data_IF_491256608139
#
_entry.id   IF_491256608139
#
_cell.length_a   1.000
_cell.length_b   1.000
_cell.length_c   1.000
_cell.angle_alpha   90.00
_cell.angle_beta   90.00
_cell.angle_gamma   90.00
#
_symmetry.space_group_name_H-M   'P 1'
#
loop_
_entity.id
_entity.type
_entity.pdbx_description
1 polymer ?
#
# COMPACT_ATOMS: atom_id res chain seq x y z
N UNK A 1 -63.50 -61.17 -22.06
CA UNK A 1 -62.27 -61.15 -22.67
C UNK A 1 -61.43 -59.82 -22.78
N UNK A 2 -60.98 -58.91 -21.62
CA UNK A 2 -60.22 -58.33 -21.80
C UNK A 2 -59.42 -57.73 -20.62
N UNK A 3 -58.31 -58.51 -20.03
CA UNK A 3 -57.48 -58.06 -18.96
C UNK A 3 -57.16 -56.91 -19.05
N UNK A 4 -56.66 -56.54 -18.74
CA UNK A 4 -55.51 -54.96 -18.83
C UNK A 4 -54.71 -55.03 -17.68
N UNK A 5 -53.41 -55.69 -18.17
CA UNK A 5 -52.64 -55.56 -17.45
C UNK A 5 -51.88 -54.57 -16.95
N UNK A 6 -51.59 -54.09 -15.82
CA UNK A 6 -51.65 -53.12 -14.71
C UNK A 6 -49.78 -53.14 -14.80
N UNK A 7 -49.04 -52.30 -15.79
CA UNK A 7 -47.59 -52.38 -15.65
C UNK A 7 -47.17 -52.09 -14.33
N UNK A 8 -46.19 -52.86 -13.77
CA UNK A 8 -45.54 -52.48 -12.28
C UNK A 8 -44.96 -51.12 -11.60
N UNK A 9 -45.43 -49.74 -11.10
CA UNK A 9 -45.01 -49.15 -11.07
C UNK A 9 -43.46 -48.99 -10.69
N UNK A 10 -42.53 -48.03 -11.31
CA UNK A 10 -41.03 -48.48 -11.26
C UNK A 10 -40.50 -46.93 -10.45
N UNK A 11 -40.45 -47.47 -8.95
CA UNK A 11 -39.81 -46.52 -7.81
C UNK A 11 -38.59 -45.36 -8.74
N UNK A 12 -38.71 -43.97 -8.27
CA UNK A 12 -38.12 -42.96 -9.13
C UNK A 12 -36.37 -43.36 -8.00
N UNK A 13 -35.48 -43.31 -9.05
CA UNK A 13 -34.29 -43.61 -8.65
C UNK A 13 -33.55 -42.44 -7.99
N UNK A 14 -32.89 -42.92 -7.22
CA UNK A 14 -32.35 -41.62 -6.25
C UNK A 14 -31.68 -40.60 -7.26
N UNK A 15 -31.87 -39.32 -6.91
CA UNK A 15 -30.83 -38.10 -7.45
C UNK A 15 -29.62 -38.16 -6.78
N UNK A 16 -28.71 -38.72 -8.08
CA UNK A 16 -27.17 -38.67 -7.45
C UNK A 16 -27.45 -36.96 -7.57
N UNK A 17 -26.76 -36.92 -5.95
CA UNK A 17 -26.35 -35.88 -5.34
C UNK A 17 -24.69 -35.71 -6.33
N UNK A 18 -24.64 -34.37 -6.67
CA UNK A 18 -23.04 -34.37 -7.61
C UNK A 18 -22.66 -33.55 -6.28
N UNK A 19 -21.31 -34.06 -5.88
CA UNK A 19 -20.45 -33.32 -4.86
C UNK A 19 -19.79 -32.30 -5.20
N UNK A 20 -20.20 -30.92 -4.19
CA UNK A 20 -20.29 -29.79 -4.17
C UNK A 20 -19.34 -29.22 -4.54
N UNK A 21 -19.32 -28.20 -6.44
CA UNK A 21 -18.32 -27.77 -7.11
C UNK A 21 -17.10 -27.46 -6.09
N UNK A 22 -15.36 -27.65 -6.51
CA UNK A 22 -14.91 -26.90 -5.58
C UNK A 22 -15.01 -25.62 -6.06
N UNK A 23 -14.53 -24.74 -4.67
CA UNK A 23 -14.61 -23.20 -4.52
C UNK A 23 -13.37 -22.99 -5.75
N UNK A 24 -13.23 -21.82 -6.57
CA UNK A 24 -12.38 -21.25 -7.54
C UNK A 24 -11.29 -21.06 -6.48
N UNK A 25 -10.40 -21.48 -7.22
CA UNK A 25 -8.91 -21.14 -6.43
C UNK A 25 -8.82 -19.60 -6.99
N UNK A 26 -8.80 -18.79 -5.64
CA UNK A 26 -8.27 -17.50 -5.75
C UNK A 26 -6.82 -17.51 -6.05
N UNK A 27 -5.93 -16.40 -6.15
CA UNK A 27 -4.63 -16.70 -6.49
C UNK A 27 -4.30 -16.05 -5.13
N UNK A 28 -3.51 -16.48 -4.22
CA UNK A 28 -2.78 -15.88 -2.74
C UNK A 28 -2.60 -14.75 -2.62
N UNK A 29 -2.68 -14.01 -4.25
CA UNK A 29 -1.56 -12.74 -4.34
C UNK A 29 -2.53 -12.39 -5.51
N UNK A 30 -3.86 -11.73 -5.28
CA UNK A 30 -4.43 -11.12 -5.93
C UNK A 30 -3.74 -9.13 -5.90
N UNK A 31 -2.99 -8.92 -6.38
CA UNK A 31 -2.40 -7.52 -6.23
C UNK A 31 -3.29 -6.82 -7.04
N UNK A 32 -3.29 -6.23 -6.78
CA UNK A 32 -3.67 -4.34 -7.52
C UNK A 32 -2.88 -4.23 -8.97
N UNK A 33 -3.35 -3.83 -10.06
CA UNK A 33 -2.17 -4.01 -11.17
C UNK A 33 -1.28 -3.03 -11.20
N UNK A 34 -1.49 -2.12 -10.34
CA UNK A 34 -0.63 -0.27 -10.23
C UNK A 34 0.36 -1.02 -9.13
N UNK A 35 0.52 -1.75 -8.32
CA UNK A 35 0.80 -1.97 -7.32
C UNK A 35 1.82 -3.24 -7.65
N UNK A 36 1.70 -3.97 -8.63
CA UNK A 36 2.34 -5.22 -8.96
C UNK A 36 3.38 -4.30 -9.72
N UNK A 37 2.80 -3.45 -10.85
CA UNK A 37 3.88 -2.48 -11.83
C UNK A 37 4.63 -1.81 -11.22
N UNK A 38 4.58 -1.08 -9.65
CA UNK A 38 5.41 -0.02 -8.75
C UNK A 38 6.58 -1.66 -8.53
N UNK A 39 5.99 -2.64 -7.67
CA UNK A 39 7.16 -3.78 -7.34
C UNK A 39 7.70 -4.12 -8.46
N UNK A 40 7.49 -4.34 -9.77
CA UNK A 40 8.06 -4.38 -11.06
C UNK A 40 9.12 -3.28 -11.32
N UNK A 41 8.48 -2.36 -11.45
CA UNK A 41 9.62 -1.19 -11.69
C UNK A 41 10.44 -1.18 -10.79
N UNK A 42 10.32 -1.10 -9.16
CA UNK A 42 10.94 -1.12 -8.06
C UNK A 42 12.25 -1.86 -8.89
N UNK A 43 11.96 -3.45 -8.36
CA UNK A 43 13.08 -4.74 -8.32
C UNK A 43 13.62 -4.34 -10.16
N UNK A 44 13.26 -3.74 -11.31
CA UNK A 44 14.08 -3.40 -12.38
C UNK A 44 15.15 -2.33 -11.94
N UNK A 45 14.23 -1.34 -11.55
CA UNK A 45 15.53 -0.60 -11.56
C UNK A 45 16.46 -0.94 -10.24
N UNK A 46 16.46 -2.01 -9.45
CA UNK A 46 17.27 -2.08 -8.53
C UNK A 46 18.27 -2.99 -9.04
N UNK A 47 17.51 -4.44 -10.26
CA UNK A 47 18.44 -4.95 -10.96
C UNK A 47 19.44 -3.94 -12.11
N UNK A 48 18.93 -3.40 -12.52
CA UNK A 48 19.79 -1.80 -13.82
C UNK A 48 21.02 -1.61 -12.30
N UNK A 49 20.53 -1.10 -11.18
CA UNK A 49 21.50 -0.35 -10.67
C UNK A 49 23.00 -2.00 -9.93
N UNK A 50 22.65 -2.98 -9.78
CA UNK A 50 23.13 -3.56 -8.85
C UNK A 50 24.14 -4.55 -10.05
N UNK A 51 23.44 -5.08 -11.39
CA UNK A 51 23.98 -5.89 -12.20
C UNK A 51 24.40 -5.13 -13.34
N UNK A 52 23.60 -4.12 -13.56
CA UNK A 52 24.20 -3.29 -14.92
C UNK A 52 25.66 -1.90 -15.00
N UNK A 53 25.24 -1.32 -14.13
CA UNK A 53 25.74 -0.11 -14.14
C UNK A 53 27.17 0.04 -13.24
N UNK A 54 28.22 0.33 -13.26
CA UNK A 54 29.64 0.86 -12.74
C UNK A 54 29.35 1.40 -11.54
N UNK A 55 30.07 1.16 -10.56
CA UNK A 55 30.12 2.00 -9.84
C UNK A 55 30.16 3.60 -9.57
N UNK A 56 30.96 4.05 -10.65
CA UNK A 56 30.99 5.30 -11.08
C UNK A 56 29.19 5.80 -11.39
N UNK A 57 28.94 5.09 -11.93
CA UNK A 57 27.25 5.27 -12.56
C UNK A 57 26.24 5.12 -11.92
N UNK A 58 26.85 4.54 -10.85
CA UNK A 58 25.72 3.77 -9.85
C UNK A 58 25.54 5.57 -8.98
N UNK A 59 27.30 6.03 -8.68
CA UNK A 59 27.20 7.12 -7.61
C UNK A 59 26.79 8.71 -8.85
N UNK A 60 26.73 8.74 -9.70
CA UNK A 60 26.21 9.52 -10.74
C UNK A 60 24.52 9.04 -10.52
N UNK A 61 24.37 8.20 -11.13
CA UNK A 61 22.62 8.08 -10.43
C UNK A 61 22.08 8.27 -9.01
N UNK A 62 23.07 7.89 -7.89
CA UNK A 62 22.57 8.28 -7.00
C UNK A 62 22.68 9.92 -6.49
N UNK A 63 23.85 10.73 -6.98
CA UNK A 63 23.45 11.99 -6.83
C UNK A 63 22.43 12.80 -7.65
N UNK A 64 22.26 12.25 -8.71
CA UNK A 64 21.16 12.82 -9.97
C UNK A 64 19.70 12.47 -9.70
N UNK A 65 19.32 11.74 -9.02
CA UNK A 65 18.30 10.99 -8.57
C UNK A 65 17.90 10.99 -7.20
N UNK A 66 18.57 10.63 -6.45
CA UNK A 66 18.79 10.63 -4.53
C UNK A 66 18.52 12.06 -4.12
N UNK A 67 18.13 11.63 -3.10
CA UNK A 67 17.82 13.37 -2.64
C UNK A 67 18.84 13.76 -1.18
N UNK A 68 18.97 15.16 -1.52
CA UNK A 68 20.36 15.67 -0.26
C UNK A 68 19.83 16.57 -0.15
N UNK A 69 19.74 17.22 1.42
CA UNK A 69 19.48 18.57 1.94
C UNK A 69 20.03 19.51 1.70
N UNK A 70 21.71 19.10 1.63
CA UNK A 70 22.79 20.31 1.04
C UNK A 70 22.32 20.84 -0.54
N UNK A 71 21.41 20.28 -1.26
CA UNK A 71 20.85 21.02 -2.50
C UNK A 71 20.00 22.41 -2.45
N UNK A 72 19.66 22.57 -0.90
CA UNK A 72 18.27 23.45 -0.55
C UNK A 72 19.75 24.44 -0.10
N UNK A 73 20.79 24.38 0.19
CA UNK A 73 21.92 25.38 1.11
C UNK A 73 22.41 26.41 -0.07
N UNK A 74 22.65 25.71 -1.29
CA UNK A 74 23.36 25.98 -2.33
C UNK A 74 22.87 27.00 -3.12
N UNK A 75 23.12 28.34 -3.68
CA UNK A 75 22.05 29.35 -4.22
C UNK A 75 21.47 28.61 -5.53
N UNK A 76 20.31 29.45 -6.05
CA UNK A 76 19.63 28.36 -7.69
C UNK A 76 20.67 29.04 -8.61
N UNK A 77 21.16 30.16 -8.38
CA UNK A 77 22.15 30.30 -9.78
C UNK A 77 23.36 29.19 -9.99
N UNK A 78 23.37 28.34 -8.86
CA UNK A 78 24.54 27.52 -8.88
C UNK A 78 24.11 25.91 -8.65
N UNK A 79 22.84 26.09 -8.96
CA UNK A 79 22.00 24.52 -8.44
C UNK A 79 22.04 24.02 -10.06
N UNK A 80 21.87 22.73 -10.45
CA UNK A 80 21.34 21.43 -11.26
C UNK A 80 19.81 21.80 -11.13
N UNK A 81 19.52 21.24 -12.00
CA UNK A 81 17.95 20.85 -12.50
C UNK A 81 17.25 19.61 -11.49
N UNK A 82 18.32 18.89 -11.03
CA UNK A 82 18.18 17.67 -10.01
C UNK A 82 17.26 18.19 -8.80
N UNK A 83 17.45 19.46 -7.94
CA UNK A 83 16.22 20.54 -7.09
C UNK A 83 14.74 19.87 -7.63
N UNK A 84 14.32 19.52 -8.61
CA UNK A 84 13.27 19.86 -9.12
C UNK A 84 12.12 18.12 -9.19
N UNK A 85 13.39 17.08 -9.30
CA UNK A 85 12.93 15.72 -9.36
C UNK A 85 13.20 14.92 -8.41
N UNK A 86 14.52 15.05 -7.69
CA UNK A 86 15.05 14.69 -6.45
C UNK A 86 14.00 14.31 -5.26
N UNK A 87 12.94 15.27 -5.10
CA UNK A 87 12.19 15.06 -3.72
C UNK A 87 11.22 14.09 -4.64
N UNK A 88 10.98 13.48 -5.36
CA UNK A 88 10.27 12.24 -6.07
C UNK A 88 11.29 11.01 -6.19
N UNK A 89 12.06 11.56 -7.08
CA UNK A 89 12.68 9.92 -7.67
C UNK A 89 13.70 9.13 -7.12
N UNK A 90 14.55 10.14 -5.50
CA UNK A 90 14.57 9.40 -4.24
C UNK A 90 13.93 8.06 -4.20
N UNK A 91 12.80 8.36 -4.00
CA UNK A 91 11.46 7.06 -3.88
C UNK A 91 11.79 5.74 -4.45
N UNK A 92 12.39 5.64 -5.87
CA UNK A 92 12.47 4.63 -6.40
C UNK A 92 13.71 3.73 -6.48
N UNK A 93 14.73 4.10 -5.91
CA UNK A 93 16.66 4.02 -5.76
C UNK A 93 16.34 2.90 -4.30
N UNK A 94 17.22 2.02 -4.32
CA UNK A 94 17.41 1.29 -3.28
C UNK A 94 18.74 0.93 -3.35
N UNK A 95 19.84 0.38 -1.84
CA UNK A 95 20.78 0.82 -1.75
C UNK A 95 21.34 -0.33 -1.26
N UNK A 96 20.12 -1.85 -1.41
CA UNK A 96 20.46 -2.80 -1.15
C UNK A 96 19.32 -4.01 -1.77
N UNK A 97 19.75 -4.96 -1.36
CA UNK A 97 18.78 -6.21 -1.73
C UNK A 97 17.81 -6.39 -0.46
N UNK A 98 18.49 -6.79 0.84
CA UNK A 98 17.54 -6.43 1.82
C UNK A 98 16.66 -5.42 2.41
N UNK A 99 16.91 -3.95 1.93
CA UNK A 99 16.35 -2.78 1.86
C UNK A 99 14.93 -3.11 1.10
N UNK A 100 15.42 -3.41 -0.37
CA UNK A 100 14.36 -3.42 -1.45
C UNK A 100 13.69 -4.60 -1.27
N UNK A 101 13.43 -5.76 -0.48
CA UNK A 101 12.96 -6.79 -0.38
C UNK A 101 11.71 -6.59 1.26
N UNK A 102 12.70 -5.63 2.13
CA UNK A 102 11.52 -5.10 3.31
C UNK A 102 10.60 -3.83 2.60
N UNK A 103 10.86 -3.40 1.61
CA UNK A 103 10.18 -2.35 1.19
C UNK A 103 9.07 -2.71 0.64
N UNK A 104 9.18 -3.89 -0.59
CA UNK A 104 8.35 -4.54 -1.40
C UNK A 104 7.91 -5.37 -0.29
N UNK A 105 7.79 -6.26 0.86
CA UNK A 105 6.99 -6.86 2.04
C UNK A 105 5.83 -5.69 2.34
N UNK A 106 6.00 -4.39 3.15
CA UNK A 106 5.62 -3.36 3.48
C UNK A 106 4.70 -2.93 2.78
N UNK A 107 5.49 -2.77 1.23
CA UNK A 107 4.80 -2.37 0.13
C UNK A 107 3.12 -2.82 -0.46
N UNK A 108 3.39 -4.20 -0.41
CA UNK A 108 2.05 -5.62 -0.67
C UNK A 108 1.30 -5.77 0.31
N UNK A 109 1.95 -5.28 1.90
CA UNK A 109 0.95 -4.98 2.85
C UNK A 109 0.11 -4.29 2.96
N UNK A 110 0.60 -2.83 2.82
CA UNK A 110 0.01 -1.43 3.16
C UNK A 110 -0.56 -0.87 1.48
N UNK A 111 -0.30 -1.37 0.74
CA UNK A 111 -0.03 -0.59 -0.87
C UNK A 111 -1.37 -1.48 -1.42
N UNK A 112 -1.89 -2.74 -0.89
CA UNK A 112 -2.76 -3.31 -1.85
C UNK A 112 -4.33 -2.43 -1.23
N UNK A 113 -4.66 -2.34 -0.01
CA UNK A 113 -5.39 -2.24 0.24
C UNK A 113 -6.12 -0.29 -0.23
N UNK A 114 -4.96 0.42 0.02
CA UNK A 114 -4.98 1.80 -0.51
C UNK A 114 -4.95 1.74 -2.07
N UNK A 115 -4.32 0.92 -2.81
CA UNK A 115 -4.64 1.36 -4.46
C UNK A 115 -5.73 0.66 -4.71
N UNK A 116 -6.48 -0.15 -4.63
CA UNK A 116 -7.99 -0.75 -4.28
C UNK A 116 -9.22 0.50 -3.76
N UNK A 117 -8.57 1.62 -2.97
CA UNK A 117 -9.45 2.68 -2.20
C UNK A 117 -9.73 3.38 -3.11
N UNK A 118 -8.60 3.54 -3.85
CA UNK A 118 -8.07 5.45 -4.36
C UNK A 118 -8.20 5.00 -5.60
N UNK A 119 -7.94 4.11 -6.27
CA UNK A 119 -7.59 3.32 -7.70
C UNK A 119 -6.22 4.18 -8.09
N UNK A 120 -5.42 3.76 -9.66
CA UNK A 120 -4.58 3.42 -9.70
C UNK A 120 -3.73 5.35 -10.20
N UNK A 121 -4.82 6.60 -10.60
CA UNK A 121 -4.32 7.61 -10.42
C UNK A 121 -4.15 8.37 -9.35
N UNK A 122 -4.73 8.05 -8.22
CA UNK A 122 -4.52 8.52 -7.06
C UNK A 122 -3.82 7.53 -6.71
N UNK A 123 -2.84 6.70 -6.48
CA UNK A 123 -2.47 6.04 -5.96
C UNK A 123 -0.81 7.06 -6.29
N UNK A 124 -0.45 7.02 -7.85
CA UNK A 124 0.51 8.19 -9.03
C UNK A 124 0.23 9.07 -7.73
N UNK A 125 -0.67 9.86 -7.64
CA UNK A 125 -0.64 11.26 -7.02
C UNK A 125 0.34 11.15 -5.70
N UNK A 126 -0.48 9.98 -4.94
CA UNK A 126 -0.64 9.81 -3.44
C UNK A 126 1.00 9.60 -3.26
N UNK A 127 1.96 8.44 -4.16
CA UNK A 127 3.08 8.05 -4.41
C UNK A 127 4.14 9.49 -4.00
N UNK A 128 3.40 10.59 -5.03
CA UNK A 128 4.24 11.68 -5.16
C UNK A 128 4.45 12.75 -4.33
N UNK A 129 3.44 13.23 -3.84
CA UNK A 129 3.24 14.17 -2.94
C UNK A 129 3.72 13.19 -1.40
N UNK A 130 3.38 11.89 -1.57
CA UNK A 130 4.03 11.52 -0.05
C UNK A 130 5.88 11.12 0.09
N UNK A 131 6.39 11.14 -1.25
CA UNK A 131 7.77 11.28 -1.41
C UNK A 131 7.95 13.00 -1.47
N UNK A 132 7.71 13.61 -1.90
CA UNK A 132 7.74 14.97 -1.23
C UNK A 132 7.37 15.05 0.11
N UNK A 133 6.71 14.88 0.74
CA UNK A 133 6.61 15.00 2.34
C UNK A 133 7.39 14.22 2.89
N UNK A 134 8.04 13.09 2.64
CA UNK A 134 8.87 12.55 3.37
C UNK A 134 10.73 13.51 3.25
N UNK A 135 10.22 13.79 1.78
CA UNK A 135 11.57 14.36 1.74
C UNK A 135 12.11 16.13 1.99
N UNK A 136 10.68 16.66 2.20
CA UNK A 136 10.36 18.10 2.94
C UNK A 136 10.72 17.87 4.56
N UNK A 137 10.24 16.38 5.15
CA UNK A 137 10.50 16.82 6.28
C UNK A 137 11.90 16.49 7.18
N UNK A 138 12.16 15.05 6.11
CA UNK A 138 14.04 15.09 6.05
C UNK A 138 14.32 16.04 5.64
N UNK A 139 14.49 17.36 5.00
CA UNK A 139 15.47 18.17 4.67
C UNK A 139 15.25 19.56 5.84
N UNK A 140 14.11 19.54 6.32
CA UNK A 140 13.83 20.57 7.30
C UNK A 140 14.46 19.89 8.81
N UNK A 141 14.87 18.98 8.94
CA UNK A 141 15.31 18.31 10.17
C UNK A 141 16.97 17.66 9.75
N UNK A 142 17.76 18.09 8.76
CA UNK A 142 18.94 17.48 8.19
C UNK A 142 19.12 18.81 7.36
N UNK A 143 19.12 19.66 7.51
CA UNK A 143 19.01 21.09 6.21
C UNK A 143 20.31 21.60 6.30
N UNK A 144 21.05 21.36 5.12
CA UNK A 144 22.28 21.45 4.63
C UNK A 144 23.36 20.10 4.73
N UNK A 145 22.54 18.92 5.21
CA UNK A 145 23.57 18.04 5.36
C UNK A 145 23.70 16.99 4.40
N UNK A 146 24.73 16.16 4.11
CA UNK A 146 25.05 16.01 3.29
C UNK A 146 24.40 14.22 2.69
N UNK A 147 23.86 13.80 3.45
CA UNK A 147 23.17 12.78 3.64
C UNK A 147 22.14 12.18 2.29
N UNK A 148 22.46 11.32 1.99
CA UNK A 148 21.55 10.48 1.04
C UNK A 148 20.51 9.81 1.47
N UNK A 149 19.10 10.16 0.77
CA UNK A 149 18.12 10.22 0.61
C UNK A 149 17.49 8.96 0.12
N UNK A 150 16.86 7.45 0.06
CA UNK A 150 17.08 6.56 -1.08
C UNK A 150 15.70 5.54 -0.41
N UNK A 151 15.05 5.08 -1.26
CA UNK A 151 13.98 3.97 -0.95
C UNK A 151 12.74 4.41 -0.39
N UNK A 152 11.36 3.82 -1.00
CA UNK A 152 10.55 3.57 -1.30
C UNK A 152 10.03 3.99 0.62
N UNK A 153 10.61 3.78 1.28
CA UNK A 153 10.00 3.86 2.75
C UNK A 153 9.20 4.88 3.34
N UNK A 154 9.65 5.93 2.69
CA UNK A 154 8.60 6.94 3.18
C UNK A 154 7.32 7.26 2.39
N UNK A 155 7.07 6.76 1.59
CA UNK A 155 6.40 6.51 0.48
C UNK A 155 5.42 5.15 1.88
N UNK A 156 5.77 4.31 1.70
CA UNK A 156 5.13 3.29 2.05
C UNK A 156 4.93 3.76 3.84
N UNK A 157 5.43 4.52 4.60
CA UNK A 157 4.91 5.27 5.80
C UNK A 157 3.54 5.74 5.42
N UNK A 158 3.46 6.58 4.27
CA UNK A 158 2.25 7.60 3.97
C UNK A 158 1.14 6.37 3.86
N UNK A 159 1.66 5.69 2.60
CA UNK A 159 0.27 4.42 2.97
C UNK A 159 0.01 4.20 4.07
N UNK A 160 0.88 3.24 5.32
CA UNK A 160 0.49 2.83 6.50
C UNK A 160 -0.49 4.09 7.46
N UNK A 161 -0.09 5.55 6.99
CA UNK A 161 -0.71 6.38 8.03
C UNK A 161 -2.22 6.63 6.86
N UNK A 162 -2.41 6.45 5.59
CA UNK A 162 -3.43 6.16 5.21
C UNK A 162 -4.11 5.18 5.61
N UNK A 163 -3.90 4.00 6.03
CA UNK A 163 -4.26 2.66 6.47
C UNK A 163 -5.07 3.03 7.53
N UNK A 164 -4.31 3.57 8.41
CA UNK A 164 -4.89 3.51 9.73
C UNK A 164 -6.29 4.54 9.78
N UNK A 165 -6.60 5.39 8.44
CA UNK A 165 -8.07 5.74 8.30
C UNK A 165 -8.87 5.05 8.17
N UNK A 166 -8.59 3.47 7.66
CA UNK A 166 -9.93 2.98 7.21
C UNK A 166 -9.69 1.37 7.61
N UNK A 167 -8.25 0.60 7.61
CA UNK A 167 -7.80 -0.47 7.39
C UNK A 167 -7.78 -1.34 8.90
N UNK A 168 -8.18 -0.68 10.13
CA UNK A 168 -8.41 -1.17 11.30
C UNK A 168 -10.21 -0.45 11.74
N UNK A 169 -11.13 -1.60 11.54
CA UNK A 169 -12.45 -1.01 11.64
C UNK A 169 -12.57 -1.58 13.42
N UNK A 170 -13.92 -0.41 13.94
CA UNK A 170 -13.71 -0.22 15.48
C UNK A 170 -14.54 -2.05 15.45
N UNK A 171 -15.36 -2.19 14.88
CA UNK A 171 -16.35 -3.49 14.92
C UNK A 171 -15.43 -4.92 14.25
N UNK A 172 -15.56 -5.62 14.89
CA UNK A 172 -14.44 -6.82 13.87
C UNK A 172 -15.86 -7.58 13.26
N UNK A 173 -15.80 -6.85 11.91
CA UNK A 173 -16.50 -7.60 10.40
C UNK A 173 -15.98 -8.47 10.42
N UNK A 174 -16.07 -10.28 10.13
CA UNK A 174 -15.21 -11.50 9.99
C UNK A 174 -15.67 -10.92 8.36
N UNK A 175 -14.34 -11.41 7.40
CA UNK A 175 -14.48 -11.25 6.47
C UNK A 175 -15.09 -9.84 5.06
N UNK A 176 -14.82 -8.90 5.70
CA UNK A 176 -14.86 -7.73 5.12
C UNK A 176 -13.76 -6.70 4.44
N UNK A 177 -13.23 -6.99 3.01
CA UNK A 177 -12.12 -6.51 2.68
C UNK A 177 -11.82 -5.04 3.30
N UNK A 178 -11.01 -4.53 3.85
CA UNK A 178 -10.36 -3.83 4.91
C UNK A 178 -10.22 -2.50 3.73
N UNK A 179 -10.53 -2.13 2.32
CA UNK A 179 -10.76 -0.96 1.92
C UNK A 179 -11.57 -1.06 1.60
N UNK A 180 -12.63 -1.78 1.88
CA UNK A 180 -14.36 -1.05 1.73
C UNK A 180 -14.68 -0.53 3.04
N UNK A 181 -14.28 -0.79 4.77
CA UNK A 181 -14.53 0.00 5.55
C UNK A 181 -15.27 1.41 5.05
N UNK A 182 -15.76 1.97 6.17
CA UNK A 182 -15.96 3.09 6.87
C UNK A 182 -14.14 3.93 6.88
N UNK A 183 -14.68 4.93 6.27
CA UNK A 183 -13.34 5.73 6.39
C UNK A 183 -13.61 6.49 7.99
N UNK A 184 -12.31 6.46 9.12
CA UNK A 184 -13.04 7.42 10.37
C UNK A 184 -12.30 8.72 9.87
N UNK A 185 -13.26 9.42 10.71
CA UNK A 185 -12.46 10.91 11.02
C UNK A 185 -11.05 10.79 11.91
N UNK A 186 -9.92 11.80 11.92
CA UNK A 186 -8.60 12.19 12.58
C UNK A 186 -8.72 11.96 14.37
N UNK A 187 -9.85 12.57 14.65
CA UNK A 187 -10.14 12.07 16.14
C UNK A 187 -11.18 10.75 16.37
N UNK A 188 -11.57 9.95 15.25
CA UNK A 188 -11.83 8.74 15.42
C UNK A 188 -10.67 7.69 15.44
N UNK A 189 -9.79 8.09 14.74
CA UNK A 189 -8.64 6.83 14.21
C UNK A 189 -7.79 7.39 15.47
N UNK A 190 -7.82 8.17 16.24
CA UNK A 190 -6.65 8.88 17.37
C UNK A 190 -7.69 8.27 18.61
N UNK A 191 -8.97 7.91 18.61
CA UNK A 191 -9.84 7.24 19.91
C UNK A 191 -9.60 5.75 19.45
N UNK A 192 -9.25 5.22 18.21
CA UNK A 192 -9.23 3.41 18.30
C UNK A 192 -7.90 3.32 18.91
N UNK A 193 -8.42 1.50 19.68
CA UNK A 193 -6.92 1.43 20.58
C UNK A 193 -6.46 0.32 19.60
N UNK A 194 -6.90 0.33 18.51
CA UNK A 194 -5.84 -0.37 17.62
C UNK A 194 -4.98 0.35 16.62
N UNK A 195 -5.44 1.55 16.25
CA UNK A 195 -4.89 2.42 15.61
C UNK A 195 -3.63 2.95 16.26
N UNK A 196 -3.49 3.17 17.57
CA UNK A 196 -2.93 3.68 18.11
C UNK A 196 -1.86 2.62 18.95
N UNK A 197 -1.99 1.63 19.33
CA UNK A 197 -1.65 0.49 19.39
C UNK A 197 -0.18 0.24 17.73
N UNK A 198 -1.20 0.30 16.96
CA UNK A 198 -0.38 0.21 15.86
C UNK A 198 0.88 1.43 15.75
N UNK A 199 0.10 2.54 15.24
CA UNK A 199 1.05 3.90 15.41
C UNK A 199 2.51 3.88 16.62
N UNK A 200 2.32 3.20 17.87
CA UNK A 200 2.94 3.49 18.56
C UNK A 200 4.53 2.01 18.30
N UNK A 201 3.78 1.36 17.98
CA UNK A 201 4.70 0.28 17.41
C UNK A 201 5.24 0.10 16.13
N UNK A 202 4.71 0.87 15.31
CA UNK A 202 5.65 1.86 13.91
C UNK A 202 6.26 2.74 14.56
N UNK A 203 6.28 3.28 15.88
CA UNK A 203 7.21 4.65 15.81
C UNK A 203 8.34 4.00 16.79
N UNK A 204 7.81 3.00 17.64
CA UNK A 204 8.87 2.59 18.40
C UNK A 204 9.89 1.91 17.04
N UNK A 205 9.89 1.40 15.96
CA UNK A 205 10.49 0.21 15.25
C UNK A 205 11.34 1.62 14.81
N UNK A 206 10.74 2.79 14.68
CA UNK A 206 11.24 3.92 13.75
C UNK A 206 12.42 4.25 14.27
N UNK A 207 12.70 4.64 16.00
CA UNK A 207 12.83 5.00 17.36
C UNK A 207 14.24 4.11 16.81
N UNK A 208 13.69 3.02 17.15
CA UNK A 208 15.06 1.66 17.48
C UNK A 208 16.30 2.12 16.34
N UNK A 209 15.92 1.84 15.32
CA UNK A 209 16.31 2.50 13.47
C UNK A 209 17.01 3.63 13.90
N UNK A 210 16.57 4.83 14.70
CA UNK A 210 17.12 5.98 14.82
C UNK A 210 18.34 5.90 15.84
N UNK A 211 18.47 5.47 17.28
CA UNK A 211 19.60 4.72 17.64
C UNK A 211 20.27 3.89 16.99
N UNK A 212 20.32 3.03 16.31
CA UNK A 212 21.16 2.41 15.85
C UNK A 212 21.16 0.85 16.36
N UNK A 213 19.89 0.34 16.37
CA UNK A 213 19.72 -0.57 16.96
C UNK A 213 19.27 -1.17 15.41
N UNK A 214 19.41 -2.12 14.35
CA UNK A 214 19.18 -2.72 13.09
C UNK A 214 18.01 -3.38 13.50
N UNK A 215 16.88 -3.22 12.71
CA UNK A 215 16.11 -4.13 12.61
C UNK A 215 16.32 -5.08 11.48
N UNK A 216 15.10 -6.34 11.11
CA UNK A 216 15.23 -7.19 10.22
C UNK A 216 15.35 -6.45 9.00
N UNK A 217 16.08 -6.19 8.12
CA UNK A 217 15.56 -5.39 6.90
C UNK A 217 16.65 -4.35 6.68
N UNK A 218 17.76 -4.47 7.57
CA UNK A 218 18.13 -2.74 7.89
C UNK A 218 19.77 -3.44 6.80
N UNK A 219 20.49 -2.17 6.69
CA UNK A 219 21.36 -1.53 5.34
C UNK A 219 22.45 -1.41 6.02
N UNK A 220 23.61 -1.37 5.75
CA UNK A 220 24.88 -0.68 6.10
C UNK A 220 24.82 0.88 6.09
N UNK A 221 23.61 1.22 5.82
CA UNK A 221 23.60 2.65 5.64
C UNK A 221 22.60 3.28 6.41
N UNK A 222 22.57 4.30 6.93
CA UNK A 222 21.78 5.05 7.57
C UNK A 222 20.52 5.26 7.06
N UNK A 223 19.34 4.83 7.93
CA UNK A 223 17.79 4.95 7.59
C UNK A 223 17.34 6.69 8.16
N UNK A 224 16.53 6.69 6.99
CA UNK A 224 16.41 8.42 7.49
C UNK A 224 14.85 8.07 7.69
N UNK A 225 14.61 7.68 9.54
CA UNK A 225 13.41 7.71 10.16
C UNK A 225 12.59 8.77 10.50
N UNK A 226 12.99 9.96 9.70
CA UNK A 226 12.53 11.24 9.45
C UNK A 226 11.77 11.39 8.24
N UNK A 227 12.08 10.57 7.71
CA UNK A 227 11.30 10.75 5.94
C UNK A 227 10.17 9.81 6.54
N UNK A 228 10.18 8.58 6.94
CA UNK A 228 9.00 7.86 6.82
C UNK A 228 7.90 8.61 8.16
N UNK A 229 8.42 9.07 9.16
CA UNK A 229 7.64 10.30 9.89
C UNK A 229 6.65 11.39 9.04
N UNK A 230 7.85 12.09 8.06
CA UNK A 230 7.11 12.83 7.11
C UNK A 230 5.53 12.12 5.98
N UNK A 231 6.05 10.93 5.41
CA UNK A 231 5.35 10.36 4.75
C UNK A 231 3.89 9.81 5.65
N UNK A 232 4.18 9.25 6.91
CA UNK A 232 3.10 8.60 7.87
C UNK A 232 2.39 9.83 7.90
N UNK A 233 2.82 10.93 8.43
CA UNK A 233 1.80 12.60 8.85
C UNK A 233 1.03 12.64 7.85
N UNK A 234 1.45 12.63 5.90
CA UNK A 234 1.25 12.86 5.26
C UNK A 234 -0.22 12.10 4.99
N UNK A 235 -0.16 10.99 4.74
CA UNK A 235 -0.78 10.09 4.88
C UNK A 235 -2.09 9.62 5.95
N UNK A 236 -2.01 10.27 6.77
CA UNK A 236 -2.43 9.85 7.84
C UNK A 236 -3.88 11.26 8.08
N UNK A 237 -2.99 12.49 7.22
CA UNK A 237 -3.99 13.71 7.78
C UNK A 237 -4.31 14.53 5.76
N UNK A 238 -3.85 13.73 5.07
CA UNK A 238 -4.37 14.16 4.30
C UNK A 238 -4.81 13.21 2.99
N UNK A 239 -4.92 11.93 3.38
CA UNK A 239 -5.60 10.42 2.82
C UNK A 239 -7.40 11.25 2.23
N UNK A 240 -8.00 11.72 3.21
CA UNK A 240 -8.90 12.22 2.90
C UNK A 240 -9.72 13.07 1.22
N UNK A 241 -8.30 13.41 1.12
CA UNK A 241 -8.29 14.04 -0.36
C UNK A 241 -8.00 12.88 -1.62
N UNK A 242 -7.69 11.78 -1.37
CA UNK A 242 -7.47 10.98 -2.23
C UNK A 242 -8.70 9.87 -2.17
N UNK A 243 -9.42 10.00 -1.18
CA UNK A 243 -10.21 8.77 -0.76
C UNK A 243 -11.52 8.78 -1.89
N UNK A 244 -11.75 7.85 -2.62
CA UNK A 244 -13.13 8.03 -3.15
C UNK A 244 -14.22 7.14 -1.97
N UNK A 245 -14.72 8.08 -1.56
CA UNK A 245 -16.02 7.49 -0.44
C UNK A 245 -16.45 6.64 -1.00
N UNK A 246 -16.41 5.12 -0.24
CA UNK A 246 -17.39 4.20 -0.72
C UNK A 246 -19.31 4.15 -1.10
N UNK A 247 -19.05 4.13 -2.74
CA UNK A 247 -20.03 4.11 -3.27
C UNK A 247 -21.44 2.93 -2.24
N UNK A 248 -22.02 3.47 -1.42
CA UNK A 248 -23.02 2.51 -0.54
C UNK A 248 -23.41 1.28 -1.73
N UNK A 249 -23.36 0.09 -1.44
CA UNK A 249 -23.96 -0.97 -1.68
C UNK A 249 -25.62 -0.47 -2.60
N UNK A 250 -25.99 -0.63 -4.17
CA UNK A 250 -27.45 -0.97 -4.50
C UNK A 250 -28.22 -1.63 -3.84
N UNK A 251 -28.44 -1.06 -2.70
CA UNK A 251 -30.08 -1.24 -2.64
C UNK A 251 -30.76 -2.14 -3.59
N UNK A 252 -30.73 -3.46 -4.23
CA UNK A 252 -31.30 -4.02 -4.95
C UNK A 252 -33.17 -3.82 -4.12
N UNK A 253 -34.19 -3.15 -4.43
CA UNK A 253 -35.04 -3.30 -4.09
C UNK A 253 -35.93 -4.28 -3.72
N UNK A 254 -36.16 -4.95 -2.16
CA UNK A 254 -36.30 -6.27 -2.21
C UNK A 254 -37.46 -6.40 -2.99
N UNK A 255 -37.61 -7.28 -3.68
CA UNK A 255 -38.25 -8.07 -4.75
C UNK A 255 -39.68 -8.18 -4.08
N UNK A 256 -40.33 -7.22 -5.25
CA UNK A 256 -41.63 -7.27 -4.49
C UNK A 256 -42.74 -8.80 -4.64
N UNK A 257 -43.10 -9.09 -3.53
CA UNK A 257 -43.31 -10.56 -3.16
C UNK A 257 -44.87 -10.07 -3.62
N UNK A 258 -44.99 -10.19 -4.86
CA UNK A 258 -46.82 -10.38 -5.42
C UNK A 258 -47.06 -10.90 -6.19
N UNK A 259 -47.79 -12.20 -6.15
CA UNK A 259 -48.55 -13.15 -7.04
C UNK A 259 -47.98 -14.64 -7.05
N UNK A 260 -48.15 -15.09 -5.91
CA UNK A 260 -48.03 -16.89 -5.80
C UNK A 260 -49.64 -16.74 -4.99
N UNK A 261 -50.94 -16.46 -5.14
CA UNK A 261 -51.91 -16.76 -4.83
C UNK A 261 -52.85 -16.30 -5.54
N UNK A 262 -52.77 -17.31 -6.87
CA UNK A 262 -53.95 -17.31 -7.89
C UNK A 262 -53.92 -18.44 -8.34
N UNK A 263 -53.55 -19.72 -8.45
CA UNK A 263 -54.35 -20.83 -9.25
C UNK A 263 -54.83 -21.98 -8.29
#
# INVERSE_FOLDING_TARGET
MNEQTAEPHKAPEPSEVQPPARPPREPVFNLPPALLFSLCLLAMIYAVQELVLSDDALNWLFFTFGFVPARYVIPLSQQGPELFWTPVTYSLLHGSVQHILFNAFWLMAFGAPVVRRIGTLRFVLFWVFSAIASAALHAVLNWGDVSLLIGASGVISGLMGAACRFAFPAERRPMAPAHLNARLSIVEALKSRTVIIFMLLWLVGNALIAVGIPLVGDSDQPIAWDAHIGGFVFGFLLFSLFDRAPRPPVMEPAGTEKDVLQS
#
